data_IF_599225578167
#
_entry.id   IF_599225578167
#
_cell.length_a   1.000
_cell.length_b   1.000
_cell.length_c   1.000
_cell.angle_alpha   90.00
_cell.angle_beta   90.00
_cell.angle_gamma   90.00
#
_symmetry.space_group_name_H-M   'P 1'
#
loop_
_entity.id
_entity.type
_entity.pdbx_description
1 polymer ?
#
# COMPACT_ATOMS: atom_id res chain seq x y z
N UNK A 1 -2.51 17.36 34.71
CA UNK A 1 -2.15 15.92 34.17
C UNK A 1 -3.35 15.76 32.75
N UNK A 2 -3.16 16.30 31.28
CA UNK A 2 -4.21 16.32 30.37
C UNK A 2 -3.96 14.71 30.12
N UNK A 3 -4.92 13.96 30.28
CA UNK A 3 -5.47 12.16 29.20
C UNK A 3 -5.14 12.41 28.47
N UNK A 4 -4.37 11.87 27.78
CA UNK A 4 -3.79 11.66 26.05
C UNK A 4 -4.46 10.51 25.93
N UNK A 5 -6.52 11.12 25.43
CA UNK A 5 -7.08 9.82 24.52
C UNK A 5 -6.28 9.34 23.61
N UNK A 6 -5.75 7.76 23.74
CA UNK A 6 -5.16 7.16 22.90
C UNK A 6 -6.50 6.82 22.04
N UNK A 7 -7.01 7.24 21.05
CA UNK A 7 -7.84 6.68 20.50
C UNK A 7 -7.54 6.23 19.36
N UNK A 8 -7.00 4.71 19.63
CA UNK A 8 -7.13 3.59 18.63
C UNK A 8 -8.27 3.77 17.96
N UNK A 9 -8.15 4.79 17.19
CA UNK A 9 -9.47 4.53 16.14
C UNK A 9 -8.81 3.36 15.20
N UNK A 10 -9.36 2.01 15.53
CA UNK A 10 -9.75 1.27 14.89
C UNK A 10 -10.31 1.17 12.99
N UNK A 11 -9.61 1.96 12.64
CA UNK A 11 -9.99 2.30 11.12
C UNK A 11 -9.92 0.46 10.51
N UNK A 12 -11.24 -0.26 10.38
CA UNK A 12 -11.11 -1.38 9.80
C UNK A 12 -10.82 -1.19 8.24
N UNK A 13 -9.93 -1.46 8.09
CA UNK A 13 -9.22 -0.79 6.41
C UNK A 13 -9.38 -2.12 5.74
N UNK A 14 -9.74 -2.14 4.66
CA UNK A 14 -9.92 -3.50 3.79
C UNK A 14 -8.53 -2.93 2.27
N UNK A 15 -8.35 -3.90 2.24
CA UNK A 15 -7.41 -4.42 0.92
C UNK A 15 -8.18 -4.56 -0.51
N UNK A 16 -7.93 -4.06 -1.49
CA UNK A 16 -8.47 -4.92 -2.61
C UNK A 16 -7.40 -4.47 -3.77
N UNK A 17 -7.57 -5.78 -3.82
CA UNK A 17 -6.85 -5.96 -5.61
C UNK A 17 -7.73 -5.93 -6.64
N UNK A 18 -6.66 -5.40 -7.95
CA UNK A 18 -7.35 -5.18 -9.21
C UNK A 18 -6.39 -5.30 -10.25
N UNK A 19 -6.29 -4.71 -11.45
CA UNK A 19 -5.39 -5.02 -12.47
C UNK A 19 -4.95 -3.57 -13.33
N UNK A 20 -3.90 -3.02 -13.38
CA UNK A 20 -3.97 -2.20 -14.14
C UNK A 20 -3.60 -2.61 -15.43
N UNK A 21 -3.87 -1.87 -16.67
CA UNK A 21 -3.79 -1.54 -17.91
C UNK A 21 -3.17 -3.19 -18.70
N UNK A 22 -1.62 -2.73 -17.91
CA UNK A 22 -0.10 -3.37 -18.08
C UNK A 22 0.03 -5.13 -17.38
N UNK A 23 -1.51 -5.33 -17.17
CA UNK A 23 -1.45 -6.61 -16.26
C UNK A 23 -0.60 -6.38 -14.53
N UNK A 24 0.07 -5.41 -14.08
CA UNK A 24 -0.08 -4.76 -12.88
C UNK A 24 -0.53 -5.13 -11.81
N UNK A 25 -0.29 -5.66 -10.97
CA UNK A 25 -1.17 -5.31 -9.35
C UNK A 25 -1.59 -4.25 -9.13
N UNK A 26 -2.70 -3.72 -9.08
CA UNK A 26 -3.29 -2.74 -8.57
C UNK A 26 -3.60 -2.79 -6.97
N UNK A 27 -3.34 -2.07 -6.06
CA UNK A 27 -3.98 -1.99 -4.65
C UNK A 27 -4.68 -1.21 -4.28
N UNK A 28 -5.54 -1.17 -3.67
CA UNK A 28 -6.60 0.48 -2.89
C UNK A 28 -6.96 -0.19 -1.55
N UNK A 29 -6.93 0.89 -0.59
CA UNK A 29 -7.35 0.80 0.79
C UNK A 29 -8.64 1.27 0.42
N UNK A 30 -9.31 0.73 1.12
CA UNK A 30 -10.93 1.36 1.51
C UNK A 30 -11.16 1.55 3.28
N UNK A 31 -12.10 1.81 3.65
CA UNK A 31 -12.87 1.99 4.96
C UNK A 31 -13.68 1.14 5.07
N UNK A 32 -14.40 0.74 6.46
CA UNK A 32 -15.71 -0.37 6.63
C UNK A 32 -16.97 -0.02 5.78
N UNK A 33 -16.74 1.27 4.67
CA UNK A 33 -18.38 1.38 4.32
C UNK A 33 -17.80 1.60 2.76
N UNK A 34 -16.81 0.70 2.72
CA UNK A 34 -16.58 0.67 1.06
C UNK A 34 -15.91 2.31 0.39
N UNK A 35 -15.61 3.36 1.26
CA UNK A 35 -14.87 4.01 0.63
C UNK A 35 -13.57 4.51 0.30
N UNK A 36 -13.14 4.75 -0.97
CA UNK A 36 -12.02 4.49 -1.11
C UNK A 36 -10.85 5.70 -0.01
N UNK A 37 -9.58 5.09 0.31
CA UNK A 37 -9.02 6.26 1.09
C UNK A 37 -7.77 6.33 0.45
N UNK A 38 -7.13 5.13 -0.18
CA UNK A 38 -5.61 5.33 -0.64
C UNK A 38 -5.41 4.35 -1.81
N UNK A 39 -5.21 4.64 -3.32
CA UNK A 39 -4.40 3.68 -3.77
C UNK A 39 -3.16 3.90 -3.54
N UNK A 40 -2.34 2.37 -3.37
CA UNK A 40 -1.59 2.00 -2.61
C UNK A 40 0.22 2.04 -3.63
N UNK A 41 -0.20 1.90 -5.09
CA UNK A 41 0.18 0.99 -5.99
C UNK A 41 0.52 2.41 -6.75
N UNK A 42 2.04 1.82 -7.05
CA UNK A 42 2.21 2.94 -8.91
C UNK A 42 2.48 1.57 -9.95
N UNK A 43 1.79 2.21 -11.31
CA UNK A 43 1.73 1.85 -12.29
C UNK A 43 3.13 2.08 -13.30
N UNK A 44 4.02 1.73 -13.23
CA UNK A 44 5.15 1.80 -13.81
C UNK A 44 5.62 0.41 -14.80
N UNK A 45 5.96 1.11 -15.80
CA UNK A 45 6.48 -0.06 -17.22
C UNK A 45 7.88 -0.33 -17.21
N UNK A 46 8.69 0.31 -16.31
CA UNK A 46 10.13 0.38 -16.48
C UNK A 46 10.48 -0.23 -15.84
N UNK A 47 9.79 -1.42 -14.70
CA UNK A 47 10.30 -2.84 -13.71
C UNK A 47 9.61 -3.90 -13.97
N UNK A 48 10.09 -4.90 -14.60
CA UNK A 48 9.57 -6.46 -14.30
C UNK A 48 9.17 -6.52 -12.76
N UNK A 49 7.50 -6.74 -12.94
CA UNK A 49 7.12 -7.56 -11.38
C UNK A 49 6.34 -8.69 -11.26
N UNK A 50 6.65 -9.52 -10.28
CA UNK A 50 5.94 -11.00 -10.31
C UNK A 50 4.40 -10.43 -10.13
N UNK A 51 3.52 -11.56 -10.30
CA UNK A 51 1.86 -11.58 -10.53
C UNK A 51 1.53 -10.63 -8.77
N UNK A 52 2.19 -10.90 -8.17
CA UNK A 52 1.63 -10.75 -6.57
C UNK A 52 2.52 -9.37 -5.66
N UNK A 53 3.57 -8.93 -6.77
CA UNK A 53 4.23 -7.77 -6.81
C UNK A 53 3.89 -6.68 -7.40
N UNK A 54 3.67 -5.62 -6.45
CA UNK A 54 3.75 -4.39 -6.82
C UNK A 54 4.44 -2.71 -6.30
N UNK A 55 4.58 -1.78 -6.68
CA UNK A 55 5.47 -0.59 -6.15
C UNK A 55 4.36 -0.42 -5.26
N UNK A 56 5.55 0.40 -4.23
CA UNK A 56 4.59 0.66 -2.83
C UNK A 56 4.30 2.21 -3.39
N UNK A 57 3.41 3.16 -3.32
CA UNK A 57 3.16 4.43 -2.66
C UNK A 57 2.92 5.10 -1.76
N UNK A 58 4.01 4.82 -0.75
CA UNK A 58 4.20 5.26 0.79
C UNK A 58 4.41 6.62 0.77
N UNK A 59 4.29 8.26 -0.13
CA UNK A 59 4.59 9.23 0.04
C UNK A 59 2.71 10.00 0.63
N UNK A 60 3.24 10.45 1.56
CA UNK A 60 1.73 11.44 1.97
C UNK A 60 0.84 10.60 3.08
N UNK A 61 -0.38 10.87 2.93
CA UNK A 61 -1.26 10.36 3.33
C UNK A 61 -1.72 8.56 3.47
N UNK A 62 -0.31 8.17 2.31
CA UNK A 62 -0.36 6.30 2.33
C UNK A 62 0.38 5.98 3.22
N UNK A 63 1.59 6.57 3.53
CA UNK A 63 2.28 5.88 4.47
C UNK A 63 1.71 5.38 5.77
N UNK A 64 0.81 6.42 6.39
CA UNK A 64 0.25 5.41 7.51
C UNK A 64 -0.64 4.45 7.01
N UNK A 65 -1.56 4.23 6.03
CA UNK A 65 -2.20 3.58 5.50
C UNK A 65 -1.13 2.22 5.42
N UNK A 66 -0.57 2.60 4.61
CA UNK A 66 0.31 0.91 4.03
C UNK A 66 1.12 0.64 5.32
N UNK A 67 1.48 1.24 6.67
CA UNK A 67 2.51 0.93 7.74
C UNK A 67 1.06 -0.09 8.26
N UNK A 68 0.06 0.08 8.59
CA UNK A 68 -1.12 -0.84 9.19
C UNK A 68 -1.06 -2.40 8.42
N UNK A 69 -0.95 -2.14 6.87
CA UNK A 69 -1.47 -3.34 6.46
C UNK A 69 0.36 -4.08 6.30
N UNK A 70 1.26 -3.76 6.41
CA UNK A 70 2.91 -4.41 7.22
C UNK A 70 2.42 -4.70 8.34
N UNK A 71 1.82 -3.81 9.45
CA UNK A 71 1.72 -4.84 10.64
C UNK A 71 0.49 -5.67 10.73
N UNK A 72 0.04 -5.82 9.74
CA UNK A 72 -1.17 -6.97 9.59
C UNK A 72 -0.95 -8.19 8.87
N UNK A 73 0.46 -7.99 8.35
CA UNK A 73 1.63 -8.93 7.12
C UNK A 73 0.59 -9.43 5.70
N UNK A 74 -0.12 -8.63 5.97
CA UNK A 74 -1.02 -8.37 4.17
C UNK A 74 0.16 -7.93 3.36
N UNK A 75 0.64 -7.25 3.40
CA UNK A 75 2.00 -6.56 2.54
C UNK A 75 2.92 -6.88 3.01
N UNK A 76 4.08 -7.81 2.14
CA UNK A 76 5.33 -7.82 2.94
C UNK A 76 6.37 -6.85 2.14
N UNK A 77 7.40 -6.41 2.71
CA UNK A 77 8.73 -5.74 1.47
C UNK A 77 9.37 -6.81 1.02
N UNK A 78 9.82 -6.32 -0.43
CA UNK A 78 10.73 -7.40 -0.70
C UNK A 78 12.05 -6.65 -0.45
N UNK A 79 13.19 -7.26 -0.97
CA UNK A 79 14.60 -6.41 -0.90
C UNK A 79 15.16 -5.50 -2.29
N UNK A 80 13.74 -5.18 -2.41
CA UNK A 80 13.71 -4.67 -4.22
C UNK A 80 13.25 -3.60 -4.50
N UNK A 81 14.11 -2.12 -4.81
CA UNK A 81 13.40 -0.52 -4.85
C UNK A 81 13.46 -0.38 -6.11
N UNK A 82 12.47 0.80 -6.99
CA UNK A 82 12.92 1.27 -7.98
C UNK A 82 12.71 2.95 -7.74
N UNK A 83 13.98 3.89 -8.65
CA UNK A 83 13.30 4.69 -8.56
C UNK A 83 12.04 5.77 -9.37
N UNK A 84 11.90 6.44 -9.34
CA UNK A 84 10.37 6.50 -9.77
C UNK A 84 10.38 8.35 -9.94
N UNK A 85 11.10 9.16 -10.86
CA UNK A 85 11.27 10.56 -10.64
C UNK A 85 12.32 10.92 -9.72
N UNK A 86 12.22 11.30 -8.62
CA UNK A 86 13.50 11.76 -7.51
C UNK A 86 12.79 10.63 -6.32
N UNK A 87 11.99 9.72 -5.91
CA UNK A 87 11.64 8.89 -5.00
C UNK A 87 12.09 7.55 -5.62
N UNK A 88 12.84 7.03 -4.30
CA UNK A 88 12.85 5.58 -4.23
C UNK A 88 11.88 4.80 -3.57
N UNK A 89 11.19 4.11 -4.45
CA UNK A 89 9.54 3.12 -3.93
C UNK A 89 10.24 2.09 -3.64
N UNK A 90 9.64 1.31 -2.72
CA UNK A 90 9.78 -0.05 -2.49
C UNK A 90 8.68 -0.88 -3.25
N UNK A 91 9.55 -2.27 -3.86
CA UNK A 91 8.52 -3.55 -4.41
C UNK A 91 8.21 -3.97 -3.03
N UNK A 92 6.78 -4.26 -2.98
CA UNK A 92 6.25 -4.92 -2.31
C UNK A 92 5.38 -6.13 -2.41
N UNK A 93 5.01 -7.11 -1.86
CA UNK A 93 4.41 -8.05 -2.37
C UNK A 93 2.90 -8.42 -1.45
N UNK A 94 2.00 -9.06 -1.93
CA UNK A 94 0.60 -9.16 -1.27
C UNK A 94 0.87 -10.55 -0.76
N UNK A 95 1.14 -11.05 0.75
CA UNK A 95 1.04 -12.09 1.45
C UNK A 95 -0.43 -12.74 1.48
N UNK A 96 -1.04 -13.02 0.62
CA UNK A 96 -2.99 -14.42 0.43
C UNK A 96 -2.54 -15.66 1.12
#
# INVERSE_FOLDING_TARGET
MKEMINTQITLDTKLQKKRYSNGQLAIFAFNHNDEPLAELSIKCNSVELAPEEFILKDYSENRAIAQKFFETGIIKPTDRFILIGSHLCLICQINS
#
